data_IF_651941710232
#
_entry.id   IF_651941710232
#
_cell.length_a   1.000
_cell.length_b   1.000
_cell.length_c   1.000
_cell.angle_alpha   90.00
_cell.angle_beta   90.00
_cell.angle_gamma   90.00
#
_symmetry.space_group_name_H-M   'P 1'
#
loop_
_entity.id
_entity.type
_entity.pdbx_description
1 polymer ?
#
# COMPACT_ATOMS: atom_id res chain seq x y z
N UNK A 1 31.67 35.91 -22.31
CA UNK A 1 30.65 34.37 -23.05
C UNK A 1 29.50 34.62 -21.69
N UNK A 2 27.95 34.88 -22.01
CA UNK A 2 27.31 34.81 -21.06
C UNK A 2 27.02 33.48 -20.57
N UNK A 3 27.14 33.43 -19.32
CA UNK A 3 27.06 31.91 -18.36
C UNK A 3 25.75 31.23 -18.98
N UNK A 4 25.37 30.13 -19.44
CA UNK A 4 24.07 29.81 -19.26
C UNK A 4 23.29 29.75 -18.35
N UNK A 5 21.73 30.04 -18.93
CA UNK A 5 20.82 30.01 -17.33
C UNK A 5 20.52 28.42 -17.24
N UNK A 6 20.51 28.99 -15.35
CA UNK A 6 19.95 28.12 -14.38
C UNK A 6 19.58 26.13 -15.07
N UNK A 7 18.11 26.86 -16.01
CA UNK A 7 17.48 25.86 -16.07
C UNK A 7 18.36 24.87 -17.61
N UNK A 8 19.04 25.40 -18.21
CA UNK A 8 19.77 25.12 -19.74
C UNK A 8 20.84 24.07 -18.86
N UNK A 9 21.33 24.11 -17.96
CA UNK A 9 22.78 23.33 -17.65
C UNK A 9 21.88 22.42 -17.08
N UNK A 10 20.86 22.31 -16.19
CA UNK A 10 19.91 21.41 -15.56
C UNK A 10 19.45 20.13 -16.91
N UNK A 11 18.33 21.10 -17.28
CA UNK A 11 17.93 19.96 -18.69
C UNK A 11 19.05 18.97 -19.60
N UNK A 12 20.37 19.68 -19.88
CA UNK A 12 21.29 19.11 -20.16
C UNK A 12 21.88 17.78 -19.43
N UNK A 13 22.25 17.81 -18.31
CA UNK A 13 22.45 16.94 -16.95
C UNK A 13 21.14 16.09 -16.74
N UNK A 14 19.84 15.99 -17.22
CA UNK A 14 18.76 14.69 -17.35
C UNK A 14 19.26 14.40 -18.27
N UNK A 15 19.60 14.80 -19.59
CA UNK A 15 19.46 14.60 -20.90
C UNK A 15 20.75 13.65 -20.95
N UNK A 16 21.87 14.07 -20.26
CA UNK A 16 22.66 13.15 -20.22
C UNK A 16 23.13 12.10 -19.39
N UNK A 17 22.03 11.79 -18.48
CA UNK A 17 21.49 11.07 -17.34
C UNK A 17 20.85 10.01 -18.29
N UNK A 18 19.91 10.00 -18.76
CA UNK A 18 19.35 9.18 -19.53
C UNK A 18 19.97 8.65 -20.94
N UNK A 19 20.72 9.34 -21.33
CA UNK A 19 21.75 8.82 -22.16
C UNK A 19 22.66 7.63 -22.05
N UNK A 20 23.87 7.96 -20.56
CA UNK A 20 24.03 6.68 -20.35
C UNK A 20 23.22 6.15 -19.65
N UNK A 21 22.27 5.92 -18.87
CA UNK A 21 21.09 4.68 -18.75
C UNK A 21 20.83 4.09 -19.89
N UNK A 22 20.29 4.54 -21.38
CA UNK A 22 20.15 3.95 -22.40
C UNK A 22 21.59 3.31 -22.83
N UNK A 23 22.66 3.70 -22.72
CA UNK A 23 24.16 3.17 -23.14
C UNK A 23 24.42 2.18 -22.11
N UNK A 24 24.37 2.40 -21.09
CA UNK A 24 25.12 1.29 -20.01
C UNK A 24 24.20 0.49 -19.17
N UNK A 25 22.67 0.82 -19.34
CA UNK A 25 21.76 -0.18 -18.95
C UNK A 25 21.03 -1.25 -20.15
N UNK A 26 21.41 -1.00 -21.02
CA UNK A 26 20.91 -1.47 -22.31
C UNK A 26 19.05 -1.37 -22.25
N UNK A 27 19.14 0.19 -22.24
CA UNK A 27 17.58 0.42 -22.55
C UNK A 27 16.77 0.49 -23.47
N UNK A 28 15.97 -0.44 -24.31
CA UNK A 28 15.63 0.45 -25.86
C UNK A 28 15.42 1.90 -26.04
N UNK A 29 15.15 2.32 -26.82
CA UNK A 29 14.61 3.06 -27.07
C UNK A 29 13.01 3.68 -26.62
N UNK A 30 12.68 2.78 -26.93
CA UNK A 30 11.11 2.27 -26.57
C UNK A 30 10.73 2.79 -24.80
N UNK A 31 11.44 1.85 -24.25
CA UNK A 31 11.92 1.95 -22.65
C UNK A 31 11.97 3.10 -22.02
N UNK A 32 13.10 3.63 -23.01
CA UNK A 32 14.01 4.65 -22.41
C UNK A 32 12.84 6.40 -22.77
N UNK A 33 11.73 6.30 -23.53
CA UNK A 33 10.96 6.97 -23.82
C UNK A 33 9.30 6.55 -23.04
N UNK A 34 9.15 5.47 -22.25
CA UNK A 34 8.47 5.12 -21.14
C UNK A 34 8.83 5.54 -20.10
N UNK A 35 9.80 5.35 -19.56
CA UNK A 35 10.88 6.42 -18.53
C UNK A 35 10.15 7.98 -18.39
N UNK A 36 10.89 8.84 -19.56
CA UNK A 36 10.78 9.67 -19.57
C UNK A 36 9.12 10.48 -19.95
N UNK A 37 8.22 9.39 -20.34
CA UNK A 37 6.91 10.09 -20.52
C UNK A 37 6.40 9.66 -18.56
N UNK A 38 6.40 8.16 -18.56
CA UNK A 38 6.52 8.39 -16.60
C UNK A 38 7.05 9.60 -15.86
N UNK A 39 8.10 9.87 -16.27
CA UNK A 39 8.81 11.15 -15.32
C UNK A 39 7.82 11.94 -15.24
N UNK A 40 7.68 12.79 -16.65
CA UNK A 40 6.39 13.84 -17.03
C UNK A 40 5.36 13.43 -16.54
N UNK A 41 4.65 12.46 -16.27
CA UNK A 41 3.49 12.30 -16.23
C UNK A 41 3.79 12.49 -14.07
N UNK A 42 4.30 11.62 -13.62
CA UNK A 42 4.50 11.66 -12.27
C UNK A 42 4.80 13.45 -11.99
N UNK A 43 5.82 13.68 -12.29
CA UNK A 43 5.65 15.18 -11.93
C UNK A 43 4.65 16.10 -11.94
N UNK A 44 4.24 16.07 -13.43
CA UNK A 44 3.17 16.66 -13.83
C UNK A 44 1.60 16.48 -12.87
N UNK A 45 1.51 15.20 -12.31
CA UNK A 45 0.04 15.11 -11.54
C UNK A 45 0.60 15.42 -10.22
N UNK A 46 2.06 15.91 -9.65
CA UNK A 46 2.28 15.99 -8.66
C UNK A 46 2.23 17.68 -8.30
N UNK A 47 1.92 18.15 -9.16
CA UNK A 47 1.88 19.90 -9.49
C UNK A 47 0.35 20.09 -8.76
N UNK A 48 0.39 20.78 -8.18
CA UNK A 48 -1.08 21.97 -7.41
C UNK A 48 -1.67 22.32 -8.59
N UNK A 49 -1.09 22.77 -10.10
CA UNK A 49 -1.26 23.58 -11.42
C UNK A 49 -1.73 22.72 -12.45
N UNK A 50 -1.90 21.65 -12.30
CA UNK A 50 -2.54 20.34 -13.03
C UNK A 50 -4.10 20.51 -13.71
N UNK A 51 -4.41 20.03 -14.16
CA UNK A 51 -5.47 20.27 -14.77
C UNK A 51 -6.21 18.87 -15.49
N UNK A 52 -5.65 17.82 -14.66
CA UNK A 52 -5.87 16.68 -14.57
C UNK A 52 -6.10 15.77 -15.53
N UNK A 53 -6.43 14.79 -16.14
CA UNK A 53 -6.00 13.78 -17.18
C UNK A 53 -6.04 12.13 -17.21
N UNK A 54 -5.45 11.27 -18.27
CA UNK A 54 -5.42 10.35 -18.08
C UNK A 54 -3.70 9.76 -18.00
N UNK A 55 -3.31 9.20 -17.21
CA UNK A 55 -1.81 9.28 -16.72
C UNK A 55 -1.47 7.56 -18.18
N UNK A 56 -1.10 8.09 -19.78
CA UNK A 56 -1.00 7.79 -20.64
C UNK A 56 0.67 7.96 -20.87
N UNK A 57 1.51 6.84 -21.56
CA UNK A 57 2.55 7.53 -22.25
C UNK A 57 2.41 8.13 -23.52
N UNK A 58 3.37 8.63 -23.89
CA UNK A 58 2.81 9.82 -24.79
C UNK A 58 2.14 11.18 -24.66
N UNK A 59 0.90 10.87 -23.88
CA UNK A 59 0.28 12.06 -23.86
C UNK A 59 1.04 13.58 -23.47
N UNK A 60 0.53 14.49 -23.79
CA UNK A 60 0.77 15.88 -23.75
C UNK A 60 0.18 16.46 -22.70
N UNK A 61 0.64 16.97 -21.39
CA UNK A 61 0.01 17.50 -20.42
C UNK A 61 0.36 19.17 -20.00
N UNK A 62 -0.65 19.67 -19.75
CA UNK A 62 -0.92 20.91 -19.83
C UNK A 62 -1.27 21.88 -18.38
N UNK A 63 -0.54 22.60 -18.15
CA UNK A 63 -0.65 23.25 -16.94
C UNK A 63 -1.82 23.91 -16.97
N UNK A 64 -2.83 24.89 -15.52
CA UNK A 64 -3.64 25.59 -15.15
C UNK A 64 -3.57 26.50 -16.41
N UNK A 65 -2.75 27.66 -16.92
CA UNK A 65 -2.34 28.55 -17.45
C UNK A 65 -2.49 28.28 -18.92
N UNK A 66 -2.52 26.64 -19.25
CA UNK A 66 -2.33 26.56 -20.74
C UNK A 66 -0.99 25.67 -21.09
N UNK A 67 0.18 26.11 -20.16
CA UNK A 67 1.56 25.73 -20.72
C UNK A 67 1.43 24.25 -20.80
N UNK A 68 2.18 23.36 -21.64
CA UNK A 68 2.76 22.46 -21.54
C UNK A 68 3.77 22.07 -20.55
N UNK A 69 3.31 20.78 -19.73
CA UNK A 69 4.20 20.27 -19.14
C UNK A 69 5.27 19.47 -19.63
N UNK A 70 6.71 19.14 -19.63
CA UNK A 70 7.50 18.31 -20.51
C UNK A 70 8.93 17.70 -19.46
N UNK A 71 9.11 17.29 -20.14
CA UNK A 71 10.32 16.64 -19.55
C UNK A 71 11.47 17.81 -18.84
N UNK A 72 11.36 19.38 -19.21
CA UNK A 72 12.47 20.34 -18.65
C UNK A 72 11.37 20.56 -17.51
N UNK A 73 10.71 20.54 -17.30
CA UNK A 73 10.10 20.40 -16.07
C UNK A 73 10.33 19.57 -15.01
N UNK A 74 10.30 18.68 -15.32
CA UNK A 74 10.55 17.73 -14.30
C UNK A 74 12.09 18.25 -13.22
N UNK A 75 11.76 18.15 -12.40
CA UNK A 75 12.91 18.20 -11.17
C UNK A 75 14.24 16.85 -11.40
N UNK A 76 15.36 17.80 -11.35
CA UNK A 76 16.46 17.00 -11.85
C UNK A 76 16.65 15.71 -10.89
N UNK A 77 16.09 16.18 -9.18
CA UNK A 77 16.74 14.86 -8.50
C UNK A 77 15.34 13.64 -8.46
N UNK A 78 14.09 13.97 -8.99
CA UNK A 78 12.88 13.41 -9.47
C UNK A 78 13.64 12.31 -10.45
N UNK A 79 14.08 12.51 -11.70
CA UNK A 79 15.11 12.05 -12.38
C UNK A 79 16.42 11.20 -12.18
N UNK A 80 17.07 11.00 -11.54
CA UNK A 80 17.91 11.20 -10.92
C UNK A 80 17.46 9.97 -9.86
N UNK A 81 15.86 9.97 -8.58
CA UNK A 81 15.80 8.92 -8.31
C UNK A 81 14.89 8.04 -9.05
N UNK A 82 14.61 7.60 -9.99
CA UNK A 82 13.91 7.22 -10.82
C UNK A 82 15.02 6.26 -12.00
N UNK A 83 16.03 7.15 -11.94
CA UNK A 83 17.00 6.49 -12.95
C UNK A 83 17.79 5.79 -11.66
N UNK A 84 17.57 5.81 -10.83
CA UNK A 84 18.60 4.51 -9.43
C UNK A 84 17.46 3.67 -9.31
N UNK A 85 16.60 3.94 -9.18
CA UNK A 85 15.04 2.97 -8.95
C UNK A 85 15.40 1.98 -10.50
N UNK A 86 15.55 3.02 -11.35
CA UNK A 86 15.27 1.40 -12.35
C UNK A 86 16.50 0.45 -12.44
N UNK A 87 17.59 1.70 -12.22
CA UNK A 87 19.06 0.23 -11.75
C UNK A 87 18.73 -0.86 -10.86
N UNK A 88 18.40 -0.44 -9.77
CA UNK A 88 17.79 -1.18 -8.48
C UNK A 88 17.10 -2.48 -8.99
N UNK A 89 16.29 -2.14 -9.86
CA UNK A 89 14.56 -2.97 -9.81
C UNK A 89 15.13 -3.86 -11.30
N UNK A 90 15.59 -3.41 -12.08
CA UNK A 90 15.19 -4.11 -13.39
C UNK A 90 16.90 -4.45 -13.95
N UNK A 91 17.71 -3.40 -13.05
CA UNK A 91 19.18 -4.43 -13.98
C UNK A 91 19.87 -5.43 -12.96
N UNK A 92 19.95 -6.80 -13.68
CA UNK A 92 20.34 -8.10 -12.63
C UNK A 92 21.34 -7.79 -11.83
N UNK A 93 21.59 -8.41 -10.30
CA UNK A 93 21.99 -8.20 -9.44
C UNK A 93 23.80 -8.06 -10.05
N UNK A 94 24.08 -8.88 -10.88
CA UNK A 94 25.35 -8.75 -10.87
C UNK A 94 26.41 -8.08 -11.81
N UNK A 95 25.17 -7.21 -12.13
CA UNK A 95 26.34 -5.96 -13.08
C UNK A 95 25.63 -4.81 -12.69
N UNK A 96 24.27 -4.97 -11.60
CA UNK A 96 23.71 -3.41 -11.03
C UNK A 96 24.73 -2.17 -10.74
N UNK A 97 25.53 -2.70 -10.01
CA UNK A 97 26.92 -1.40 -9.22
C UNK A 97 27.26 -1.17 -9.99
N UNK A 98 27.88 -1.81 -11.50
CA UNK A 98 28.99 -1.50 -12.44
C UNK A 98 28.01 -0.66 -13.50
N UNK A 99 26.62 -0.79 -13.69
CA UNK A 99 25.51 0.11 -14.36
C UNK A 99 25.87 1.34 -13.72
N UNK A 100 25.35 1.33 -12.21
CA UNK A 100 25.40 2.66 -11.37
C UNK A 100 26.34 3.50 -11.59
N UNK A 101 27.43 2.79 -11.53
CA UNK A 101 28.80 3.86 -11.59
C UNK A 101 29.16 4.36 -13.22
N UNK A 102 28.69 3.63 -13.93
CA UNK A 102 28.69 4.07 -15.64
C UNK A 102 27.90 5.30 -16.05
N UNK A 103 26.54 5.09 -15.45
CA UNK A 103 25.21 5.77 -15.24
C UNK A 103 25.14 7.11 -14.31
N UNK A 104 25.85 7.18 -13.29
CA UNK A 104 25.65 8.43 -12.41
C UNK A 104 27.09 9.01 -12.14
N UNK A 105 27.94 8.37 -12.86
CA UNK A 105 29.35 8.90 -12.62
C UNK A 105 29.80 10.57 -13.06
N UNK A 106 29.97 11.26 -12.09
CA UNK A 106 30.47 12.90 -12.33
C UNK A 106 28.42 13.62 -12.20
N UNK A 107 27.82 13.08 -11.76
CA UNK A 107 26.10 13.60 -12.17
C UNK A 107 25.77 14.20 -10.20
N UNK A 108 25.48 15.25 -10.47
CA UNK A 108 25.24 15.88 -9.02
C UNK A 108 24.28 14.78 -8.32
N UNK A 109 24.71 14.83 -6.71
CA UNK A 109 24.41 13.87 -5.72
C UNK A 109 24.89 12.36 -5.99
N UNK A 110 25.85 12.01 -6.58
CA UNK A 110 26.61 10.43 -7.23
C UNK A 110 27.00 10.01 -5.68
N UNK A 111 26.61 8.93 -5.67
CA UNK A 111 27.35 8.24 -4.09
C UNK A 111 28.27 6.99 -4.87
N UNK A 112 29.65 7.03 -4.21
CA UNK A 112 30.30 6.56 -4.63
C UNK A 112 29.73 4.64 -4.51
N UNK A 113 29.24 4.41 -3.18
CA UNK A 113 28.50 3.42 -2.99
C UNK A 113 26.93 3.48 -3.25
N UNK A 114 26.13 2.04 -4.14
CA UNK A 114 25.20 2.62 -4.48
C UNK A 114 24.15 2.49 -2.98
N UNK A 115 22.70 2.47 -2.73
CA UNK A 115 22.57 2.25 -1.85
C UNK A 115 21.88 0.96 -1.36
N UNK A 116 22.54 -0.34 -2.34
CA UNK A 116 21.72 -1.87 -2.17
C UNK A 116 22.90 -1.96 -2.01
N UNK A 117 24.44 -1.70 -1.65
CA UNK A 117 25.61 -2.08 -1.75
C UNK A 117 26.18 -1.64 0.01
N UNK A 118 25.80 -0.92 0.45
CA UNK A 118 25.65 -0.53 1.56
C UNK A 118 25.39 -1.51 2.63
N UNK A 119 25.88 -1.49 3.30
CA UNK A 119 25.39 -3.31 4.42
C UNK A 119 24.39 -2.78 5.41
N UNK A 120 23.49 -3.67 5.96
CA UNK A 120 22.33 -3.48 6.07
C UNK A 120 22.84 -2.61 7.55
N UNK A 121 21.86 -1.68 7.57
CA UNK A 121 21.90 -0.58 8.90
C UNK A 121 21.43 -1.45 10.36
N UNK A 122 22.35 -1.36 10.93
CA UNK A 122 22.31 -2.51 11.99
C UNK A 122 22.33 -1.89 13.28
N UNK A 123 21.59 -1.06 13.94
CA UNK A 123 20.66 -0.01 14.93
C UNK A 123 21.07 -0.64 16.22
N UNK A 124 21.63 -2.05 16.30
CA UNK A 124 21.44 -3.25 17.69
C UNK A 124 23.03 -3.64 17.81
N UNK A 125 23.67 -3.04 16.61
CA UNK A 125 25.52 -3.43 16.70
C UNK A 125 26.30 -3.24 18.06
N UNK A 126 25.98 -2.49 18.18
CA UNK A 126 26.76 -2.00 19.52
C UNK A 126 25.65 -2.16 20.76
N UNK A 127 26.19 -2.49 21.92
CA UNK A 127 25.97 -2.91 23.34
C UNK A 127 25.35 -1.74 24.00
N UNK A 128 24.14 -1.44 24.60
CA UNK A 128 24.14 -0.06 25.09
C UNK A 128 24.26 0.01 26.72
N UNK A 129 24.33 -1.27 27.24
CA UNK A 129 24.78 -1.74 28.69
C UNK A 129 25.71 -2.30 28.61
N UNK A 130 26.95 -2.27 29.29
CA UNK A 130 27.92 -2.85 29.51
C UNK A 130 27.85 -4.24 30.04
N UNK A 131 26.52 -4.84 31.06
CA UNK A 131 26.09 -5.89 31.07
C UNK A 131 25.65 -6.58 30.18
N UNK A 132 25.19 -6.12 29.18
CA UNK A 132 24.39 -7.03 28.13
C UNK A 132 25.37 -8.20 27.38
N UNK A 133 26.95 -7.39 27.63
CA UNK A 133 27.81 -8.68 27.66
C UNK A 133 28.13 -9.77 27.78
N UNK A 134 27.80 -10.84 27.32
CA UNK A 134 28.43 -11.46 28.84
C UNK A 134 29.97 -11.97 28.64
N UNK A 135 30.29 -11.71 29.99
CA UNK A 135 31.25 -12.14 30.79
C UNK A 135 32.26 -13.67 29.63
N UNK A 136 33.53 -13.27 29.63
CA UNK A 136 34.45 -14.43 29.36
C UNK A 136 34.24 -15.75 29.91
N UNK A 137 33.71 -16.95 29.13
CA UNK A 137 33.14 -18.31 29.32
C UNK A 137 32.00 -18.53 29.88
N UNK A 138 30.90 -17.41 29.99
CA UNK A 138 29.93 -17.52 29.98
C UNK A 138 28.68 -17.40 28.41
N UNK A 139 29.32 -17.54 27.38
CA UNK A 139 28.76 -17.25 26.44
C UNK A 139 27.71 -17.97 25.61
N UNK A 140 26.35 -17.89 26.19
CA UNK A 140 25.47 -18.68 25.44
C UNK A 140 24.93 -18.33 24.09
N UNK A 141 24.67 -19.34 23.56
CA UNK A 141 23.85 -18.86 21.99
C UNK A 141 22.35 -18.33 22.43
N UNK A 142 21.63 -17.70 21.63
CA UNK A 142 20.26 -16.69 21.68
C UNK A 142 19.57 -17.48 21.81
N UNK A 143 18.88 -19.41 21.55
CA UNK A 143 18.28 -20.31 21.99
C UNK A 143 18.10 -20.65 23.01
N UNK A 144 19.40 -20.93 23.37
CA UNK A 144 19.67 -21.33 24.81
C UNK A 144 19.52 -20.31 26.45
N UNK A 145 19.72 -18.67 25.48
CA UNK A 145 19.07 -18.02 26.61
C UNK A 145 17.73 -17.83 26.85
N UNK A 146 16.75 -18.26 25.84
CA UNK A 146 15.50 -18.29 25.60
C UNK A 146 15.14 -19.54 26.39
N UNK A 147 15.77 -20.87 25.88
CA UNK A 147 15.16 -21.97 26.81
C UNK A 147 15.52 -21.72 28.70
N UNK A 148 16.32 -21.45 28.66
CA UNK A 148 17.03 -21.09 29.94
C UNK A 148 15.59 -20.39 30.82
N UNK A 149 15.25 -19.01 30.05
CA UNK A 149 14.51 -18.42 30.87
C UNK A 149 12.97 -19.05 30.73
N UNK A 150 12.63 -19.86 29.44
CA UNK A 150 11.61 -20.57 29.83
C UNK A 150 11.62 -21.90 31.18
N UNK A 151 13.10 -22.61 31.18
CA UNK A 151 12.88 -23.08 32.14
C UNK A 151 12.98 -22.87 33.60
N UNK A 152 13.33 -21.60 33.98
CA UNK A 152 13.21 -20.93 35.06
C UNK A 152 12.10 -20.69 35.36
N UNK A 153 11.19 -19.95 34.32
CA UNK A 153 9.86 -19.03 34.79
C UNK A 153 8.91 -20.42 34.48
N UNK A 154 9.20 -21.10 33.83
CA UNK A 154 8.19 -22.20 33.95
C UNK A 154 7.42 -21.94 32.69
N UNK A 155 7.33 -21.28 31.59
CA UNK A 155 7.05 -20.98 29.96
C UNK A 155 6.79 -22.26 29.55
N UNK A 156 6.00 -22.49 29.10
CA UNK A 156 5.64 -23.60 27.57
C UNK A 156 6.79 -22.79 26.41
N UNK A 157 6.98 -24.09 25.46
CA UNK A 157 7.25 -24.24 24.36
C UNK A 157 6.67 -22.91 23.10
N UNK A 158 5.63 -22.79 23.45
CA UNK A 158 4.72 -21.71 21.98
C UNK A 158 5.66 -20.29 22.77
N UNK A 159 5.40 -20.22 24.23
CA UNK A 159 6.01 -18.94 24.33
C UNK A 159 7.20 -18.70 24.36
N UNK A 160 8.09 -19.54 24.94
CA UNK A 160 9.28 -19.20 24.18
C UNK A 160 9.92 -19.50 22.62
N UNK A 161 9.03 -19.93 22.05
CA UNK A 161 9.15 -19.51 20.36
C UNK A 161 8.56 -17.99 20.55
N UNK A 162 7.44 -17.87 20.34
CA UNK A 162 7.17 -16.26 20.47
C UNK A 162 7.74 -15.18 20.79
N UNK A 163 8.80 -15.54 22.76
CA UNK A 163 9.63 -14.67 22.65
C UNK A 163 11.12 -14.51 21.84
N UNK A 164 11.47 -15.33 21.41
CA UNK A 164 12.74 -15.38 20.19
C UNK A 164 11.88 -14.90 19.07
N UNK A 165 11.12 -15.01 18.80
CA UNK A 165 10.37 -14.12 17.13
C UNK A 165 10.10 -12.65 17.55
N UNK A 166 9.41 -12.73 18.65
CA UNK A 166 9.00 -11.00 19.09
C UNK A 166 10.79 -10.18 19.05
N UNK A 167 11.58 -10.88 19.77
CA UNK A 167 13.23 -10.02 19.84
C UNK A 167 14.01 -9.87 18.29
N UNK A 168 13.36 -10.92 17.74
CA UNK A 168 13.93 -11.08 16.42
C UNK A 168 13.41 -10.04 15.43
N UNK A 169 11.75 -9.94 15.64
CA UNK A 169 11.23 -8.84 14.94
C UNK A 169 11.68 -7.39 15.60
N UNK A 170 11.65 -7.17 17.09
CA UNK A 170 12.62 -6.10 17.41
C UNK A 170 13.47 -5.24 16.92
N UNK A 171 14.72 -6.47 16.44
CA UNK A 171 15.77 -6.30 15.77
C UNK A 171 15.91 -5.29 14.29
N UNK A 172 14.56 -6.64 13.82
CA UNK A 172 14.26 -6.16 12.39
C UNK A 172 14.14 -4.65 11.47
N UNK A 173 12.99 -4.82 12.96
CA UNK A 173 11.93 -2.85 12.44
C UNK A 173 12.74 -1.73 12.82
N UNK A 174 14.08 -1.98 12.83
CA UNK A 174 14.70 -0.67 12.85
C UNK A 174 14.78 0.39 11.53
N UNK A 175 15.69 1.66 11.48
CA UNK A 175 15.23 2.19 10.36
C UNK A 175 15.53 1.56 9.10
N UNK A 176 14.83 0.64 8.46
CA UNK A 176 15.48 -0.69 7.88
C UNK A 176 14.13 0.14 6.44
N UNK A 177 14.57 -0.14 4.69
CA UNK A 177 14.42 0.17 3.99
C UNK A 177 13.15 -0.54 3.40
N UNK A 178 13.06 -1.88 4.00
CA UNK A 178 12.09 -3.42 3.80
C UNK A 178 11.10 -3.30 4.77
N UNK A 179 9.77 -3.98 4.59
CA UNK A 179 9.00 -3.73 5.23
C UNK A 179 8.99 -5.13 5.92
N UNK A 180 8.79 -5.15 7.04
CA UNK A 180 8.84 -6.46 8.48
C UNK A 180 7.64 -7.08 8.50
N UNK A 181 7.48 -8.18 8.76
CA UNK A 181 6.13 -8.96 9.27
C UNK A 181 6.60 -9.68 10.48
N UNK A 182 6.00 -10.10 11.42
CA UNK A 182 5.73 -10.92 12.80
C UNK A 182 4.69 -11.54 11.96
N UNK A 183 4.76 -13.22 12.08
CA UNK A 183 3.87 -14.37 11.81
C UNK A 183 3.82 -14.84 13.63
N UNK A 184 2.86 -15.14 14.22
CA UNK A 184 2.97 -15.69 15.15
C UNK A 184 2.38 -17.30 15.17
N UNK A 185 2.06 -17.59 13.75
CA UNK A 185 1.31 -19.26 13.72
C UNK A 185 1.61 -19.14 12.05
N UNK A 186 1.49 -20.94 11.79
CA UNK A 186 1.57 -22.12 12.81
C UNK A 186 2.81 -21.84 13.39
N UNK A 187 3.84 -21.13 12.75
CA UNK A 187 5.01 -21.25 13.70
C UNK A 187 5.77 -19.66 13.65
N UNK A 188 6.15 -19.63 14.74
CA UNK A 188 6.49 -18.10 14.56
C UNK A 188 7.71 -17.61 13.92
N UNK A 189 7.54 -16.60 12.98
CA UNK A 189 8.57 -16.33 12.02
C UNK A 189 8.49 -15.06 11.68
N UNK A 190 10.12 -14.46 11.02
CA UNK A 190 10.16 -13.13 10.72
C UNK A 190 10.20 -13.04 9.55
N UNK A 191 9.63 -12.33 8.81
CA UNK A 191 9.65 -11.94 7.73
C UNK A 191 10.39 -10.37 7.03
N UNK A 192 11.07 -10.31 6.39
CA UNK A 192 12.01 -8.84 5.81
C UNK A 192 12.83 -7.69 7.19
N UNK A 193 12.14 -7.22 7.02
CA UNK A 193 13.14 -5.91 7.98
C UNK A 193 14.50 -5.32 7.33
N UNK A 194 15.04 -5.27 8.23
CA UNK A 194 16.42 -4.34 7.77
C UNK A 194 17.82 -5.54 6.60
N UNK A 195 17.54 -7.20 7.23
CA UNK A 195 18.50 -7.86 6.35
C UNK A 195 18.13 -8.27 4.61
N UNK A 196 16.60 -7.47 4.48
CA UNK A 196 16.03 -7.93 2.89
C UNK A 196 15.28 -9.10 3.33
N UNK A 197 15.77 -10.41 3.52
CA UNK A 197 15.20 -11.96 3.80
C UNK A 197 14.85 -12.44 4.92
N UNK A 198 14.12 -13.53 5.12
CA UNK A 198 13.67 -13.57 6.25
C UNK A 198 14.84 -13.91 7.36
N UNK A 199 14.05 -13.42 9.07
CA UNK A 199 15.08 -13.06 9.46
C UNK A 199 14.94 -14.11 10.72
N UNK A 200 16.29 -14.27 11.04
CA UNK A 200 16.13 -15.42 12.21
C UNK A 200 16.76 -14.99 13.76
N UNK A 201 16.75 -15.87 14.76
CA UNK A 201 17.09 -15.46 16.14
C UNK A 201 18.49 -15.52 15.74
N UNK A 202 19.57 -15.98 15.09
CA UNK A 202 20.69 -16.05 14.85
C UNK A 202 21.27 -15.01 14.33
N UNK A 203 20.72 -14.07 13.40
CA UNK A 203 20.97 -12.96 13.19
C UNK A 203 20.77 -11.65 14.02
N UNK A 204 20.44 -12.07 15.38
CA UNK A 204 20.34 -11.02 16.46
C UNK A 204 21.18 -10.90 17.18
N UNK A 205 21.87 -9.72 17.55
CA UNK A 205 23.24 -9.57 18.36
C UNK A 205 22.85 -10.14 20.13
N UNK A 206 23.74 -11.29 20.66
CA UNK A 206 23.63 -11.91 21.67
C UNK A 206 23.41 -10.60 23.33
N UNK A 207 24.26 -9.47 22.79
CA UNK A 207 23.84 -8.40 23.70
C UNK A 207 22.43 -8.07 23.58
N UNK A 208 21.73 -7.51 22.17
CA UNK A 208 20.37 -7.43 22.35
C UNK A 208 19.30 -8.60 22.92
N UNK A 209 19.87 -9.74 22.44
CA UNK A 209 18.89 -10.36 23.25
C UNK A 209 19.03 -10.56 24.74
N UNK A 210 19.94 -10.51 25.57
CA UNK A 210 20.45 -10.23 26.79
C UNK A 210 19.31 -8.59 27.11
N UNK A 211 19.51 -7.91 26.37
CA UNK A 211 18.78 -6.46 27.49
C UNK A 211 17.04 -7.16 26.97
N UNK A 212 16.30 -7.71 26.04
CA UNK A 212 15.22 -7.92 25.61
C UNK A 212 14.73 -9.00 26.80
N UNK A 213 15.50 -10.25 27.50
CA UNK A 213 15.44 -11.44 28.21
C UNK A 213 15.18 -10.24 29.67
N UNK A 214 15.94 -9.45 29.43
CA UNK A 214 16.09 -8.86 30.98
C UNK A 214 14.86 -8.04 31.23
N UNK A 215 14.31 -7.11 29.91
CA UNK A 215 12.93 -6.03 29.71
C UNK A 215 11.96 -7.04 30.47
N UNK A 216 11.77 -8.70 29.39
CA UNK A 216 10.94 -9.29 29.80
C UNK A 216 10.82 -9.74 30.88
N UNK A 217 12.09 -10.03 31.96
CA UNK A 217 11.86 -10.49 33.27
C UNK A 217 11.05 -9.33 34.29
N UNK A 218 11.48 -7.81 33.76
CA UNK A 218 10.82 -7.14 34.45
C UNK A 218 9.71 -6.32 34.54
N UNK A 219 9.23 -6.86 33.20
CA UNK A 219 7.53 -6.32 32.79
C UNK A 219 6.71 -7.24 32.72
N UNK A 220 7.13 -8.52 32.16
CA UNK A 220 6.14 -9.86 32.33
C UNK A 220 5.90 -10.58 33.06
N UNK A 221 7.10 -10.92 33.88
CA UNK A 221 7.44 -12.01 34.81
C UNK A 221 6.66 -11.55 36.56
N UNK A 222 5.88 -12.51 36.63
CA UNK A 222 5.82 -12.15 37.96
C UNK A 222 6.93 -11.92 39.11
N UNK A 223 6.25 -11.13 40.14
CA UNK A 223 7.50 -10.60 41.08
C UNK A 223 8.27 -11.73 41.44
N UNK A 224 7.35 -13.26 42.15
CA UNK A 224 8.19 -14.30 43.09
C UNK A 224 9.05 -15.00 41.66
N UNK A 225 8.99 -14.65 40.65
CA UNK A 225 9.78 -15.62 39.69
C UNK A 225 10.83 -14.84 38.89
N UNK A 226 10.99 -13.85 39.28
CA UNK A 226 11.88 -12.38 38.37
C UNK A 226 13.66 -12.74 38.94
N UNK A 227 13.75 -12.98 40.47
CA UNK A 227 15.08 -13.16 40.30
C UNK A 227 15.91 -14.69 39.97
N UNK A 228 14.87 -15.51 40.58
CA UNK A 228 15.47 -17.00 39.97
C UNK A 228 15.54 -17.04 38.13
N UNK A 229 14.58 -16.35 37.77
CA UNK A 229 14.62 -15.94 35.85
C UNK A 229 16.43 -14.94 35.85
N UNK A 230 16.66 -14.27 36.69
CA UNK A 230 17.65 -13.09 36.06
C UNK A 230 18.93 -13.81 36.78
N UNK A 231 18.89 -14.69 37.29
CA UNK A 231 20.16 -15.80 37.88
C UNK A 231 19.89 -16.39 37.20
N UNK A 232 19.29 -17.47 36.35
CA UNK A 232 19.30 -18.25 35.53
C UNK A 232 19.92 -17.86 34.27
N UNK A 233 19.33 -16.35 33.68
CA UNK A 233 19.63 -16.19 32.30
C UNK A 233 21.17 -15.50 32.54
N UNK A 234 21.24 -15.12 33.50
CA UNK A 234 22.63 -14.20 33.65
C UNK A 234 23.39 -14.67 34.63
N UNK A 235 24.24 -15.83 34.27
CA UNK A 235 24.87 -16.38 35.63
C UNK A 235 26.01 -15.63 35.65
N UNK A 236 26.72 -14.90 35.11
CA UNK A 236 27.97 -14.27 34.77
C UNK A 236 27.67 -12.63 35.72
N UNK A 237 26.48 -12.35 36.13
CA UNK A 237 26.53 -11.16 36.96
C UNK A 237 26.21 -11.99 38.14
N UNK A 238 26.39 -10.46 39.18
CA UNK A 238 26.60 -10.91 40.63
C UNK A 238 25.19 -9.99 40.95
N UNK A 239 24.81 -9.93 42.10
CA UNK A 239 23.47 -9.52 42.36
C UNK A 239 22.96 -7.79 42.26
N UNK A 240 24.60 -7.24 42.69
CA UNK A 240 24.38 -5.68 42.46
C UNK A 240 24.64 -5.43 41.17
N UNK A 241 25.10 -5.97 40.49
CA UNK A 241 25.09 -6.02 39.14
C UNK A 241 24.24 -6.63 38.03
N UNK A 242 23.19 -7.17 38.44
CA UNK A 242 21.90 -7.44 38.10
C UNK A 242 21.15 -6.18 38.71
N UNK A 243 20.83 -5.57 40.00
CA UNK A 243 19.96 -4.80 39.88
C UNK A 243 20.64 -3.68 39.04
N UNK A 244 21.49 -3.28 38.98
CA UNK A 244 22.73 -1.94 38.17
C UNK A 244 21.87 -2.30 36.31
N UNK A 245 21.89 -3.36 36.40
CA UNK A 245 21.59 -3.73 34.70
C UNK A 245 20.43 -3.55 34.17
N UNK A 246 19.15 -4.05 35.29
CA UNK A 246 18.00 -4.26 35.86
C UNK A 246 17.30 -2.42 35.54
N UNK A 247 18.33 -1.55 36.28
CA UNK A 247 18.24 0.06 36.37
C UNK A 247 18.30 0.73 34.60
N UNK A 248 19.67 0.33 34.14
CA UNK A 248 20.05 0.65 33.01
C UNK A 248 19.04 0.15 31.74
N UNK A 249 18.80 -0.80 31.88
CA UNK A 249 17.76 -1.34 30.81
C UNK A 249 15.90 -0.73 30.59
N UNK A 250 15.62 -0.31 32.06
CA UNK A 250 14.43 0.28 32.21
C UNK A 250 14.79 1.73 31.80
N UNK A 251 15.43 2.52 32.13
CA UNK A 251 15.83 3.76 31.68
C UNK A 251 16.06 3.85 30.51
N UNK A 252 16.71 3.19 29.68
CA UNK A 252 17.05 2.97 27.84
C UNK A 252 15.23 3.30 27.42
N UNK A 253 14.95 1.50 27.69
CA UNK A 253 13.22 1.78 27.76
C UNK A 253 12.30 2.88 28.06
N UNK A 254 12.40 4.01 29.05
CA UNK A 254 11.71 4.78 29.28
C UNK A 254 12.22 5.91 28.49
N UNK A 255 13.18 6.15 28.11
CA UNK A 255 13.86 6.79 26.84
C UNK A 255 13.16 7.19 25.68
N UNK A 256 12.85 5.33 25.43
CA UNK A 256 12.61 5.18 23.95
C UNK A 256 10.81 5.30 23.88
N UNK A 257 10.36 4.96 25.04
CA UNK A 257 9.00 5.62 24.91
C UNK A 257 8.66 7.18 25.29
N UNK A 258 9.65 7.55 25.67
CA UNK A 258 9.59 9.49 25.57
C UNK A 258 10.13 10.01 24.43
N UNK A 259 10.79 9.08 23.37
CA UNK A 259 11.07 9.80 22.25
C UNK A 259 9.79 9.10 21.24
N UNK A 260 9.42 7.62 21.38
CA UNK A 260 7.86 7.88 20.61
C UNK A 260 7.09 8.66 20.89
N UNK A 261 7.04 8.93 22.34
CA UNK A 261 6.13 9.96 22.74
C UNK A 261 5.90 11.19 22.13
N UNK A 262 7.39 12.22 22.07
CA UNK A 262 7.44 13.46 20.89
C UNK A 262 7.49 12.74 19.91
N UNK A 263 7.70 12.12 19.38
CA UNK A 263 7.14 11.77 17.38
C UNK A 263 5.99 11.69 17.42
N UNK A 264 5.19 10.68 18.41
CA UNK A 264 3.84 11.08 18.28
C UNK A 264 2.98 12.11 19.13
N UNK A 265 3.84 13.27 19.36
CA UNK A 265 3.35 14.52 20.09
C UNK A 265 1.54 14.97 19.19
N UNK A 266 0.89 15.70 19.45
CA UNK A 266 0.35 16.36 18.64
C UNK A 266 0.98 16.92 17.70
N UNK A 267 1.93 17.84 17.98
CA UNK A 267 2.60 18.75 16.90
C UNK A 267 3.54 18.18 16.32
N UNK A 268 4.08 16.82 16.40
CA UNK A 268 5.13 15.87 15.54
C UNK A 268 4.30 15.67 14.35
N UNK A 269 2.68 14.68 14.74
CA UNK A 269 1.69 14.28 14.21
C UNK A 269 1.10 15.46 13.39
N UNK A 270 0.86 16.19 13.61
CA UNK A 270 0.42 17.86 13.17
C UNK A 270 1.50 17.95 11.96
N UNK A 271 2.89 18.50 11.98
CA UNK A 271 3.44 18.50 11.29
C UNK A 271 3.51 17.22 9.97
N UNK A 272 3.44 16.24 10.28
CA UNK A 272 3.37 14.91 9.37
C UNK A 272 1.93 15.04 8.48
N UNK A 273 1.13 15.04 9.71
CA UNK A 273 -0.34 15.05 8.61
C UNK A 273 -0.34 16.37 7.81
N UNK A 274 0.32 17.76 8.34
CA UNK A 274 0.33 19.18 7.46
C UNK A 274 1.21 18.83 6.04
N UNK A 275 2.35 17.93 6.21
CA UNK A 275 3.12 17.78 5.12
C UNK A 275 2.17 16.49 4.33
N UNK A 276 1.36 15.66 4.72
CA UNK A 276 0.95 14.27 4.25
C UNK A 276 -0.71 15.48 3.67
N UNK A 277 -0.99 16.16 4.12
CA UNK A 277 -2.36 17.09 3.82
C UNK A 277 -2.31 18.42 2.81
N UNK A 278 -0.80 18.66 3.18
CA UNK A 278 -0.46 19.57 1.94
C UNK A 278 -0.44 18.97 0.44
N UNK A 279 -0.27 17.68 0.18
CA UNK A 279 -0.82 16.72 -0.82
C UNK A 279 -2.46 16.97 -1.48
N UNK A 280 -2.96 17.17 -0.28
CA UNK A 280 -4.37 16.94 -0.67
C UNK A 280 -5.11 18.23 0.47
N UNK A 281 -6.02 18.94 -0.18
CA UNK A 281 -7.00 20.33 0.24
C UNK A 281 -7.49 19.81 1.58
N UNK A 282 -7.16 19.60 2.97
CA UNK A 282 -8.01 19.47 3.56
C UNK A 282 -7.04 19.90 5.05
N UNK A 283 -7.10 21.01 5.27
CA UNK A 283 -6.00 21.79 7.22
C UNK A 283 -7.10 21.35 8.07
N UNK A 284 -6.62 19.97 9.03
CA UNK A 284 -7.26 20.16 10.42
C UNK A 284 -7.85 21.23 11.04
N UNK A 285 -8.55 21.03 11.66
CA UNK A 285 -8.99 22.52 12.74
C UNK A 285 -8.21 21.96 14.20
N UNK A 286 -8.26 21.01 14.27
CA UNK A 286 -7.33 20.55 15.50
C UNK A 286 -6.39 19.27 15.48
N UNK A 287 -5.81 18.87 16.19
CA UNK A 287 -5.20 17.37 16.40
C UNK A 287 -6.08 16.07 16.96
N UNK A 288 -7.25 16.56 16.87
CA UNK A 288 -8.08 14.87 17.13
C UNK A 288 -8.62 15.29 15.47
N UNK A 289 -8.75 16.50 14.82
CA UNK A 289 -8.94 15.90 13.23
C UNK A 289 -8.04 15.30 13.04
N UNK A 290 -6.62 15.68 12.62
CA UNK A 290 -5.45 15.58 12.34
C UNK A 290 -5.15 13.87 12.67
N UNK A 291 -5.28 13.43 13.77
CA UNK A 291 -5.02 12.48 14.26
C UNK A 291 -6.04 11.17 13.24
N UNK A 292 -7.37 11.76 13.46
CA UNK A 292 -8.59 10.80 12.87
C UNK A 292 -8.43 10.95 11.38
N UNK A 293 -7.48 11.88 10.50
CA UNK A 293 -7.83 11.64 9.05
C UNK A 293 -6.62 11.05 8.45
N UNK A 294 -5.64 10.82 9.70
CA UNK A 294 -4.37 9.37 9.22
C UNK A 294 -5.02 8.48 9.51
N UNK A 295 -5.26 7.87 10.48
CA UNK A 295 -6.19 6.47 10.96
C UNK A 295 -6.90 6.43 9.75
N UNK A 296 -7.82 7.18 9.43
CA UNK A 296 -8.57 6.61 8.66
C UNK A 296 -7.65 6.34 7.03
N UNK A 297 -6.69 7.09 6.44
CA UNK A 297 -5.86 7.17 5.76
C UNK A 297 -5.19 5.69 5.52
N UNK A 298 -4.40 5.54 7.51
CA UNK A 298 -3.60 4.03 7.22
C UNK A 298 -4.93 3.05 7.25
N UNK A 299 -6.24 3.12 7.79
CA UNK A 299 -6.90 2.21 7.66
C UNK A 299 -7.29 1.82 6.12
N UNK A 300 -7.19 2.67 5.37
CA UNK A 300 -7.52 2.23 4.12
C UNK A 300 -6.47 1.70 3.36
N UNK A 301 -5.05 2.07 3.70
CA UNK A 301 -4.04 1.84 2.86
C UNK A 301 -3.60 0.59 3.87
N UNK A 302 -4.25 0.06 4.73
CA UNK A 302 -4.24 -1.51 5.59
C UNK A 302 -4.97 -2.31 4.93
N UNK A 303 -6.06 -1.94 4.09
CA UNK A 303 -6.84 -2.65 3.33
C UNK A 303 -5.93 -4.11 2.58
N UNK A 304 -6.25 -5.37 3.00
CA UNK A 304 -5.81 -6.34 2.12
C UNK A 304 -5.64 -6.32 0.79
N UNK A 305 -4.77 -6.47 0.06
CA UNK A 305 -5.20 -6.13 -1.35
C UNK A 305 -4.47 -7.86 -1.54
N UNK A 306 -5.38 -8.81 -2.26
CA UNK A 306 -4.60 -9.79 -3.08
C UNK A 306 -5.19 -8.88 -4.51
N UNK A 307 -3.89 -8.48 -5.08
CA UNK A 307 -3.96 -7.71 -6.49
C UNK A 307 -4.80 -8.72 -7.61
N UNK A 308 -6.02 -9.82 -6.79
CA UNK A 308 -6.60 -11.08 -7.67
C UNK A 308 -8.01 -10.48 -7.57
N UNK A 309 -7.94 -9.64 -6.62
CA UNK A 309 -9.55 -9.65 -5.74
C UNK A 309 -10.50 -9.98 -6.62
N UNK A 310 -11.22 -11.22 -6.28
CA UNK A 310 -12.59 -10.73 -6.93
C UNK A 310 -13.91 -10.13 -7.12
N UNK A 311 -13.69 -9.11 -8.13
CA UNK A 311 -14.59 -8.38 -7.41
C UNK A 311 -16.34 -8.57 -7.72
N UNK A 312 -16.55 -9.98 -8.56
CA UNK A 312 -17.41 -10.18 -9.44
C UNK A 312 -18.58 -10.47 -8.55
N UNK A 313 -19.94 -10.11 -8.16
CA UNK A 313 -21.26 -10.94 -8.40
C UNK A 313 -21.51 -11.56 -7.35
N UNK A 314 -21.38 -11.78 -5.98
CA UNK A 314 -21.36 -12.81 -4.94
C UNK A 314 -22.51 -12.53 -3.89
N UNK A 315 -23.53 -13.03 -4.35
CA UNK A 315 -25.38 -13.23 -3.95
C UNK A 315 -25.16 -13.49 -2.31
N UNK A 316 -24.51 -13.17 -1.65
CA UNK A 316 -24.12 -13.01 -0.18
C UNK A 316 -24.55 -12.11 0.74
N UNK A 317 -24.47 -11.01 -0.02
CA UNK A 317 -24.29 -9.68 1.06
C UNK A 317 -26.10 -9.69 1.71
N UNK A 318 -26.02 -8.92 2.66
CA UNK A 318 -27.07 -8.59 3.57
C UNK A 318 -28.15 -7.50 2.28
N UNK A 319 -29.08 -7.50 3.29
CA UNK A 319 -30.14 -6.83 2.79
C UNK A 319 -29.93 -4.87 2.81
N UNK A 320 -30.27 -3.92 1.89
CA UNK A 320 -30.06 -2.61 2.45
C UNK A 320 -31.81 -2.48 3.01
N UNK A 321 -31.47 -2.01 4.26
CA UNK A 321 -32.40 -1.68 4.87
C UNK A 321 -32.62 0.09 5.15
N UNK A 322 -33.60 0.56 4.54
CA UNK A 322 -33.63 2.13 3.63
C UNK A 322 -34.11 2.34 5.17
N UNK A 323 -35.27 1.69 6.04
CA UNK A 323 -35.84 2.33 7.22
C UNK A 323 -35.05 2.83 7.98
N UNK A 324 -33.97 2.11 8.32
CA UNK A 324 -32.89 2.65 9.74
C UNK A 324 -31.63 3.35 8.87
N UNK A 325 -31.96 3.53 7.82
CA UNK A 325 -30.61 3.90 7.11
C UNK A 325 -31.26 4.89 6.03
N UNK A 326 -31.16 6.14 5.96
CA UNK A 326 -31.33 7.22 4.70
C UNK A 326 -30.16 6.89 3.39
N UNK A 327 -30.97 7.12 2.72
CA UNK A 327 -30.27 6.53 0.99
C UNK A 327 -29.51 8.08 1.32
N UNK A 328 -27.93 7.91 0.21
CA UNK A 328 -27.11 8.79 0.43
C UNK A 328 -27.55 9.92 -0.71
N UNK A 329 -27.05 10.68 0.33
CA UNK A 329 -28.05 12.39 -0.46
C UNK A 329 -26.92 13.46 -1.41
N UNK A 330 -25.69 13.08 -1.06
CA UNK A 330 -24.65 13.68 -1.77
C UNK A 330 -24.24 12.86 -3.16
N UNK A 331 -23.75 13.63 -4.07
CA UNK A 331 -22.97 13.03 -5.44
C UNK A 331 -21.88 12.12 -5.13
N UNK A 332 -22.42 11.06 -6.02
CA UNK A 332 -21.28 9.70 -5.90
C UNK A 332 -20.03 10.22 -7.03
N UNK A 333 -20.34 11.02 -7.89
CA UNK A 333 -19.47 11.69 -8.94
C UNK A 333 -18.76 12.71 -8.72
N UNK A 334 -19.03 13.85 -7.36
CA UNK A 334 -18.14 14.56 -7.35
C UNK A 334 -17.73 15.14 -6.13
N UNK A 335 -17.16 15.16 -5.35
CA UNK A 335 -16.78 15.19 -3.65
C UNK A 335 -17.68 16.34 -3.34
N UNK A 336 -18.47 16.47 -2.28
CA UNK A 336 -19.42 17.13 -1.08
C UNK A 336 -20.90 18.36 -2.12
N UNK A 337 -20.51 17.81 -3.41
CA UNK A 337 -21.50 18.27 -4.57
C UNK A 337 -23.26 17.62 -4.17
N UNK A 338 -24.22 18.46 -4.72
CA UNK A 338 -25.66 17.87 -4.36
C UNK A 338 -25.70 16.77 -5.71
N UNK A 339 -26.62 16.07 -5.45
CA UNK A 339 -26.69 14.53 -6.45
C UNK A 339 -27.07 15.22 -7.81
N UNK A 340 -27.08 14.49 -8.92
CA UNK A 340 -26.98 15.24 -10.31
C UNK A 340 -28.67 14.79 -10.54
N UNK A 341 -29.53 15.13 -11.28
CA UNK A 341 -30.70 14.31 -11.81
C UNK A 341 -30.77 12.79 -12.00
N UNK A 342 -29.64 12.62 -12.88
CA UNK A 342 -29.31 11.02 -13.06
C UNK A 342 -29.29 10.30 -11.81
N UNK A 343 -28.46 10.93 -10.60
CA UNK A 343 -28.68 10.22 -9.59
C UNK A 343 -30.13 9.97 -8.36
N UNK A 344 -30.44 11.11 -8.87
CA UNK A 344 -31.87 11.10 -8.01
C UNK A 344 -32.96 10.65 -8.41
N UNK A 345 -33.01 10.35 -9.65
CA UNK A 345 -33.97 9.38 -10.54
C UNK A 345 -33.80 7.92 -10.27
N UNK A 346 -32.63 7.50 -9.64
CA UNK A 346 -32.33 6.12 -9.11
C UNK A 346 -32.25 5.71 -7.47
N UNK A 347 -33.79 5.69 -7.47
CA UNK A 347 -34.19 4.61 -6.64
C UNK A 347 -33.46 3.28 -6.15
N UNK A 348 -33.45 3.55 -5.05
CA UNK A 348 -32.84 2.14 -4.47
C UNK A 348 -34.04 1.59 -3.25
N UNK A 349 -34.95 0.88 -3.73
CA UNK A 349 -36.05 -0.28 -3.21
C UNK A 349 -35.51 -0.24 -1.77
N UNK A 350 -35.95 -0.25 -0.54
CA UNK A 350 -35.89 -1.29 0.70
C UNK A 350 -35.87 -2.58 0.63
N UNK A 351 -34.92 -3.27 0.33
CA UNK A 351 -34.61 -4.44 0.14
C UNK A 351 -33.81 -5.11 -0.67
N UNK A 352 -32.75 -3.77 -1.45
CA UNK A 352 -32.43 -4.10 -2.41
C UNK A 352 -30.94 -5.21 -2.29
N UNK A 353 -31.22 -6.41 -2.69
CA UNK A 353 -29.85 -7.64 -2.26
C UNK A 353 -28.65 -6.11 -2.39
N UNK A 354 -27.87 -6.41 -1.41
CA UNK A 354 -26.50 -6.25 -1.86
C UNK A 354 -25.68 -7.60 -2.30
N UNK A 355 -24.91 -6.76 -3.38
CA UNK A 355 -24.37 -8.08 -4.16
C UNK A 355 -22.52 -8.25 -4.34
N UNK A 356 -22.36 -7.79 -3.18
CA UNK A 356 -21.17 -8.06 -2.47
C UNK A 356 -20.88 -7.95 -1.12
N UNK A 357 -19.81 -9.14 -1.15
CA UNK A 357 -19.27 -9.28 0.28
C UNK A 357 -18.40 -8.01 0.79
N UNK A 358 -18.20 -7.86 2.58
CA UNK A 358 -17.58 -7.20 2.91
C UNK A 358 -16.55 -6.87 2.85
N UNK A 359 -15.60 -7.89 2.56
CA UNK A 359 -14.27 -7.61 1.52
C UNK A 359 -13.94 -6.67 0.53
N UNK A 360 -14.84 -7.57 -0.81
CA UNK A 360 -15.33 -6.66 -1.78
C UNK A 360 -15.60 -5.03 -1.70
N UNK A 361 -16.30 -4.73 -0.98
CA UNK A 361 -16.77 -3.25 -0.55
C UNK A 361 -15.23 -2.79 -0.04
N UNK A 362 -14.57 -3.00 1.14
CA UNK A 362 -13.56 -2.76 1.24
C UNK A 362 -12.38 -2.63 0.10
N UNK A 363 -11.90 -3.37 -0.68
CA UNK A 363 -11.18 -3.18 -1.44
C UNK A 363 -11.63 -1.99 -2.74
N UNK A 364 -13.07 -2.06 -3.13
CA UNK A 364 -13.42 -0.84 -3.96
C UNK A 364 -13.30 0.15 -2.78
N UNK A 365 -13.36 0.53 -1.80
CA UNK A 365 -12.87 1.88 -1.14
C UNK A 365 -11.60 2.19 -1.19
N UNK A 366 -10.71 1.09 -1.09
CA UNK A 366 -9.26 1.64 -0.81
C UNK A 366 -8.88 1.61 -2.64
N UNK A 367 -9.24 1.02 -3.89
CA UNK A 367 -9.02 1.21 -5.33
C UNK A 367 -10.15 2.71 -5.41
N UNK A 368 -11.14 2.57 -5.23
CA UNK A 368 -11.63 4.36 -5.52
C UNK A 368 -10.51 5.33 -4.77
N UNK A 369 -10.63 5.15 -3.40
CA UNK A 369 -9.37 6.44 -2.69
C UNK A 369 -7.97 6.56 -3.53
N UNK A 370 -7.57 5.38 -3.33
CA UNK A 370 -6.11 5.60 -3.59
C UNK A 370 -5.63 5.37 -5.09
N UNK A 371 -6.28 4.87 -6.10
CA UNK A 371 -6.84 5.42 -7.59
C UNK A 371 -7.30 6.69 -7.77
N UNK A 372 -7.83 7.32 -7.22
CA UNK A 372 -8.19 8.38 -7.46
C UNK A 372 -8.51 10.16 -6.85
N UNK A 373 -9.08 10.77 -8.18
CA UNK A 373 -9.46 12.28 -7.27
C UNK A 373 -10.04 12.22 -6.02
N UNK A 374 -10.56 11.20 -5.24
CA UNK A 374 -11.07 11.34 -4.04
C UNK A 374 -10.52 10.92 -2.48
N UNK A 375 -10.27 11.95 -1.31
CA UNK A 375 -10.10 11.45 -0.59
C UNK A 375 -10.99 10.60 0.36
N UNK A 376 -10.23 9.70 1.44
CA UNK A 376 -10.94 8.97 2.38
C UNK A 376 -12.08 10.09 3.28
N UNK A 377 -12.21 11.18 3.27
CA UNK A 377 -12.77 11.80 3.90
C UNK A 377 -13.76 12.69 3.25
N UNK A 378 -13.64 12.57 1.61
CA UNK A 378 -14.15 13.53 1.08
C UNK A 378 -15.54 11.95 0.84
N UNK A 379 -14.98 11.07 0.47
CA UNK A 379 -15.61 9.29 0.15
C UNK A 379 -16.86 9.50 1.93
N UNK A 380 -16.16 9.66 2.35
CA UNK A 380 -17.46 9.32 3.88
C UNK A 380 -18.36 10.65 4.02
N UNK A 381 -17.81 11.78 3.56
CA UNK A 381 -19.07 12.67 3.47
C UNK A 381 -19.68 12.29 2.43
N UNK A 382 -19.25 11.97 1.50
CA UNK A 382 -20.40 11.88 0.05
C UNK A 382 -21.26 10.62 0.42
N UNK A 383 -21.09 10.16 1.73
CA UNK A 383 -22.19 8.44 2.10
C UNK A 383 -22.89 9.82 2.89
N UNK A 384 -23.50 11.42 2.76
CA UNK A 384 -24.24 11.62 2.96
C UNK A 384 -24.02 12.52 4.95
N UNK A 385 -22.58 12.21 5.19
CA UNK A 385 -22.46 12.71 6.76
C UNK A 385 -23.27 11.89 7.75
N UNK A 386 -23.43 10.38 7.24
CA UNK A 386 -24.20 9.51 7.91
C UNK A 386 -23.13 8.70 8.70
N UNK A 387 -21.68 8.55 8.25
CA UNK A 387 -21.08 8.35 9.44
C UNK A 387 -20.14 8.72 9.82
N UNK A 388 -19.69 8.62 11.15
CA UNK A 388 -18.17 9.24 11.52
C UNK A 388 -16.92 8.74 11.01
N UNK A 389 -15.87 8.95 11.03
CA UNK A 389 -14.70 8.55 10.88
C UNK A 389 -14.23 7.38 11.61
N UNK A 390 -14.32 7.04 12.59
CA UNK A 390 -14.19 6.01 13.45
C UNK A 390 -15.13 4.94 12.82
N UNK A 391 -16.41 4.85 12.48
CA UNK A 391 -17.37 3.84 11.84
C UNK A 391 -16.79 3.36 10.81
N UNK A 392 -15.94 4.78 9.77
CA UNK A 392 -15.69 3.89 8.41
C UNK A 392 -13.95 3.23 8.91
N UNK A 393 -13.12 3.75 9.93
CA UNK A 393 -11.99 2.72 10.44
C UNK A 393 -12.10 1.57 10.78
N UNK A 394 -13.24 1.43 11.71
CA UNK A 394 -13.31 -0.10 12.24
C UNK A 394 -14.20 -0.94 11.23
N UNK A 395 -14.44 -0.30 9.96
CA UNK A 395 -15.45 -1.40 9.19
C UNK A 395 -14.18 -1.91 8.11
N UNK A 396 -13.17 -0.99 7.79
CA UNK A 396 -11.96 -0.92 6.86
C UNK A 396 -11.18 -2.10 8.02
N UNK A 397 -10.85 -1.62 9.34
CA UNK A 397 -9.88 -2.87 9.85
C UNK A 397 -10.16 -4.12 10.16
N UNK A 398 -11.38 -4.42 10.12
CA UNK A 398 -11.88 -5.72 10.19
C UNK A 398 -11.67 -6.78 8.68
N UNK A 399 -11.66 -8.07 9.26
CA UNK A 399 -11.23 -9.04 7.60
C UNK A 399 -12.53 -9.87 8.14
N UNK A 400 -12.58 -10.39 6.58
CA UNK A 400 -13.73 -11.74 6.21
C UNK A 400 -14.72 -11.46 5.43
N UNK A 401 -15.55 -11.88 4.80
CA UNK A 401 -16.88 -11.97 4.02
C UNK A 401 -17.82 -11.24 4.24
N UNK A 402 -18.31 -11.83 6.10
CA UNK A 402 -19.16 -11.45 6.94
C UNK A 402 -19.27 -10.48 7.96
N UNK A 403 -17.88 -9.96 7.80
CA UNK A 403 -17.26 -9.10 8.88
C UNK A 403 -17.82 -7.70 8.85
N UNK A 404 -19.07 -7.12 9.75
CA UNK A 404 -19.52 -5.92 9.11
C UNK A 404 -20.54 -6.01 8.60
N UNK A 405 -21.46 -6.71 8.32
CA UNK A 405 -22.37 -6.82 6.97
C UNK A 405 -23.44 -5.86 8.03
N UNK A 406 -23.34 -5.93 9.41
CA UNK A 406 -24.51 -5.10 9.60
C UNK A 406 -24.42 -3.52 9.70
N UNK A 407 -22.87 -3.54 9.48
CA UNK A 407 -22.86 -1.72 9.77
C UNK A 407 -23.16 -0.72 8.76
N UNK A 408 -23.47 0.48 9.09
CA UNK A 408 -23.34 1.59 8.21
C UNK A 408 -22.69 2.04 7.26
N UNK A 409 -21.30 1.68 7.84
CA UNK A 409 -20.27 1.87 6.60
C UNK A 409 -20.80 0.87 5.15
N UNK A 410 -20.31 -0.52 5.92
CA UNK A 410 -21.05 -1.62 4.63
C UNK A 410 -22.04 -1.21 3.77
N UNK A 411 -23.23 -0.92 4.13
CA UNK A 411 -24.49 -0.57 3.56
C UNK A 411 -24.38 0.62 2.58
N UNK A 412 -24.17 1.59 3.41
CA UNK A 412 -23.58 2.87 2.15
C UNK A 412 -22.75 2.73 1.72
N UNK A 413 -21.57 2.28 1.86
CA UNK A 413 -20.53 2.46 0.44
C UNK A 413 -20.68 1.55 -0.47
N UNK A 414 -21.39 0.12 -0.56
CA UNK A 414 -21.85 -0.34 -1.68
C UNK A 414 -23.06 0.31 -1.79
N UNK A 415 -24.11 1.28 -1.21
CA UNK A 415 -25.28 2.17 -2.16
C UNK A 415 -24.30 3.22 -3.06
N UNK A 416 -23.21 3.37 -2.57
CA UNK A 416 -22.28 4.73 -3.04
C UNK A 416 -21.84 3.87 -4.84
N UNK A 417 -21.05 3.55 -4.43
CA UNK A 417 -20.67 2.08 -5.63
C UNK A 417 -21.79 1.44 -6.59
N UNK A 418 -22.88 1.20 -6.28
CA UNK A 418 -23.77 0.69 -7.20
C UNK A 418 -24.52 1.38 -7.87
N UNK A 419 -24.66 2.79 -7.28
CA UNK A 419 -24.82 4.37 -8.26
C UNK A 419 -24.13 4.07 -8.88
N UNK A 420 -22.71 4.58 -8.66
CA UNK A 420 -21.70 4.56 -10.23
C UNK A 420 -21.25 4.13 -10.90
N UNK A 421 -21.71 2.18 -10.77
CA UNK A 421 -22.40 1.20 -11.46
C UNK A 421 -23.03 1.33 -12.37
N UNK A 422 -24.44 2.02 -11.88
CA UNK A 422 -25.53 2.41 -12.75
C UNK A 422 -25.32 3.47 -13.77
N UNK A 423 -24.73 4.68 -13.14
CA UNK A 423 -24.21 5.49 -14.16
C UNK A 423 -23.36 5.06 -15.19
N UNK A 424 -22.69 4.20 -15.09
CA UNK A 424 -21.52 3.49 -15.93
C UNK A 424 -20.31 3.89 -15.76
N UNK A 425 -19.87 4.33 -14.74
CA UNK A 425 -18.70 4.97 -14.07
C UNK A 425 -17.55 4.29 -13.45
N UNK A 426 -16.50 4.16 -13.83
CA UNK A 426 -15.20 3.20 -13.27
C UNK A 426 -15.15 3.10 -11.82
N UNK A 427 -14.76 2.76 -11.19
CA UNK A 427 -13.94 2.55 -10.11
C UNK A 427 -13.26 3.46 -9.61
N UNK A 428 -12.58 4.15 -10.19
CA UNK A 428 -11.90 4.96 -9.83
C UNK A 428 -11.49 5.95 -11.07
N UNK A 429 -11.56 7.72 -10.26
CA UNK A 429 -12.07 8.59 -11.59
C UNK A 429 -13.09 8.64 -12.14
N UNK A 430 -13.91 9.69 -11.76
CA UNK A 430 -14.80 10.17 -12.81
C UNK A 430 -14.85 11.57 -12.62
N UNK A 431 -15.54 11.97 -14.07
CA UNK A 431 -16.01 13.59 -14.61
C UNK A 431 -17.05 13.37 -14.44
N UNK A 432 -18.11 14.46 -14.29
CA UNK A 432 -19.14 14.92 -14.90
C UNK A 432 -19.74 14.49 -16.19
N UNK A 433 -18.70 14.78 -16.92
CA UNK A 433 -18.77 14.28 -18.50
C UNK A 433 -19.18 13.20 -18.54
N UNK A 434 -18.62 11.68 -18.19
CA UNK A 434 -18.37 10.58 -17.86
C UNK A 434 -20.08 10.18 -17.98
N UNK A 435 -20.91 10.76 -17.43
CA UNK A 435 -21.97 10.03 -17.21
C UNK A 435 -22.80 9.60 -18.17
N UNK A 436 -23.10 8.73 -17.92
CA UNK A 436 -24.07 7.98 -19.55
C UNK A 436 -25.55 8.36 -19.24
N UNK A 437 -26.35 9.16 -19.90
CA UNK A 437 -28.04 9.79 -20.09
C UNK A 437 -28.09 8.19 -20.09
N UNK A 438 -29.44 7.60 -18.81
CA UNK A 438 -30.27 6.19 -19.31
C UNK A 438 -31.06 6.31 -20.86
N UNK A 439 -31.28 7.31 -21.29
CA UNK A 439 -32.03 7.81 -22.58
C UNK A 439 -31.19 7.01 -23.90
N UNK A 440 -30.15 6.69 -23.59
CA UNK A 440 -28.97 6.56 -24.69
C UNK A 440 -28.64 4.44 -24.76
N UNK A 441 -29.32 4.19 -23.53
CA UNK A 441 -28.99 2.73 -23.30
C UNK A 441 -30.20 1.61 -23.68
N UNK A 442 -31.62 2.37 -24.06
CA UNK A 442 -32.50 1.89 -24.85
C UNK A 442 -32.24 1.61 -26.36
N UNK A 443 -31.87 2.88 -26.67
CA UNK A 443 -31.55 2.78 -28.26
C UNK A 443 -30.25 1.35 -28.27
N UNK A 444 -28.88 1.62 -27.84
CA UNK A 444 -28.14 0.48 -27.45
C UNK A 444 -28.59 -1.17 -27.68
N UNK A 445 -29.71 -1.09 -26.75
CA UNK A 445 -29.94 -2.62 -26.81
C UNK A 445 -31.08 -2.92 -27.81
N UNK A 446 -31.33 -2.00 -28.46
CA UNK A 446 -32.46 -2.12 -30.11
C UNK A 446 -31.77 -2.09 -30.82
N UNK A 447 -30.46 -1.77 -31.14
CA UNK A 447 -29.69 -2.39 -32.45
C UNK A 447 -28.85 -3.55 -32.40
N UNK A 448 -28.37 -4.22 -31.21
CA UNK A 448 -27.68 -5.22 -31.31
C UNK A 448 -28.16 -6.45 -31.53
N UNK A 449 -30.16 -6.12 -31.73
CA UNK A 449 -30.84 -7.24 -31.62
C UNK A 449 -30.94 -7.46 -33.44
N UNK A 450 -30.74 -6.13 -34.26
CA UNK A 450 -31.61 -6.35 -35.13
C UNK A 450 -30.09 -6.46 -36.34
N UNK A 451 -29.73 -6.90 -36.56
CA UNK A 451 -28.59 -7.26 -37.17
C UNK A 451 -27.79 -8.69 -37.34
N UNK A 452 -29.16 -9.70 -37.21
CA UNK A 452 -28.52 -11.08 -38.50
C UNK A 452 -29.81 -12.17 -38.27
N UNK A 453 -30.75 -11.24 -39.33
CA UNK A 453 -31.85 -12.18 -40.56
C UNK A 453 -31.90 -10.90 -41.51
N UNK A 454 -31.12 -11.91 -42.46
CA UNK A 454 -31.80 -11.52 -44.02
C UNK A 454 -30.08 -11.62 -44.79
N UNK A 455 -30.27 -12.49 -45.52
CA UNK A 455 -29.41 -12.90 -46.57
C UNK A 455 -29.28 -14.03 -47.53
N UNK A 456 -31.19 -14.90 -47.70
CA UNK A 456 -30.91 -15.49 -48.29
C UNK A 456 -32.37 -15.99 -49.63
N UNK A 457 -32.13 -15.64 -50.40
CA UNK A 457 -33.06 -15.69 -51.74
C UNK A 457 -33.54 -14.97 -52.44
N UNK A 458 -33.06 -14.23 -53.83
CA UNK A 458 -34.05 -14.18 -54.92
C UNK A 458 -32.90 -14.27 -56.22
N UNK A 459 -33.04 -15.95 -56.93
CA UNK A 459 -32.48 -15.91 -57.82
C UNK A 459 -32.00 -15.48 -59.06
N UNK A 460 -31.19 -15.60 -59.95
CA UNK A 460 -31.47 -15.36 -61.54
C UNK A 460 -31.24 -16.53 -62.19
N UNK A 461 -31.67 -17.21 -62.89
CA UNK A 461 -31.73 -18.47 -63.42
C UNK A 461 -30.50 -18.58 -64.38
N UNK A 462 -29.76 -20.00 -64.17
CA UNK A 462 -29.25 -20.67 -65.39
C UNK A 462 -29.34 -22.05 -65.71
N UNK A 463 -29.89 -22.87 -66.63
CA UNK A 463 -30.31 -24.16 -66.95
C UNK A 463 -28.83 -25.11 -67.33
N UNK A 464 -29.13 -26.28 -66.85
CA UNK A 464 -28.57 -27.44 -67.22
C UNK A 464 -29.64 -28.96 -66.72
N UNK A 465 -30.70 -29.28 -67.40
CA UNK A 465 -30.89 -30.75 -67.75
C UNK A 465 -30.64 -31.86 -66.09
N UNK A 466 -32.11 -32.15 -66.15
CA UNK A 466 -32.26 -33.61 -65.53
C UNK A 466 -31.58 -34.87 -65.99
N UNK A 467 -31.73 -36.16 -65.20
CA UNK A 467 -32.83 -37.06 -64.32
C UNK A 467 -31.78 -38.43 -63.84
N UNK A 468 -32.38 -39.12 -63.18
CA UNK A 468 -32.67 -39.24 -61.50
C UNK A 468 -31.99 -40.18 -61.20
N UNK A 469 -32.39 -39.97 -59.48
CA UNK A 469 -32.56 -41.07 -58.54
C UNK A 469 -33.10 -42.43 -58.71
N UNK A 470 -32.25 -43.05 -58.42
CA UNK A 470 -32.34 -44.38 -57.73
C UNK A 470 -31.90 -44.59 -56.73
N UNK A 471 -32.49 -44.29 -55.12
CA UNK A 471 -32.87 -45.36 -54.07
C UNK A 471 -32.20 -46.38 -53.54
N UNK A 472 -32.58 -46.66 -52.53
CA UNK A 472 -32.42 -48.09 -52.13
C UNK A 472 -31.40 -48.48 -50.63
N UNK A 473 -31.84 -48.21 -49.42
CA UNK A 473 -31.69 -48.81 -48.72
C UNK A 473 -30.12 -49.29 -47.31
N UNK A 474 -30.23 -48.50 -46.05
CA UNK A 474 -30.22 -49.35 -44.89
C UNK A 474 -28.83 -50.57 -45.03
N UNK A 475 -27.81 -49.80 -43.41
CA UNK A 475 -27.26 -50.80 -42.66
C UNK A 475 -25.92 -50.10 -41.92
N UNK A 476 -26.13 -49.64 -41.03
CA UNK A 476 -25.51 -50.81 -39.80
C UNK A 476 -24.16 -51.09 -40.47
N UNK A 477 -22.90 -50.81 -40.22
CA UNK A 477 -22.27 -50.39 -38.74
C UNK A 477 -21.39 -49.36 -38.82
#
# INVERSE_FOLDING_TARGET
MPKPSRSRVETAAKERLLASLKEHGELSDQRLQLLRDFLVMSDYFSQPNHRGGLMCPGQKYYRMDGQEHTFDDVPFLKVLNSVRNHIQNDIPKDRRTTVYHKVLAGMPGYKETPDWDLPPDDPNKEPRTPFSVSKPGFEKPNAELIDTLAAAARLDAWTAACIGAQITWWDSIGECKYSCGLSLAPVPKVTGGRLGRDHTLEDVHNHFVRDKLLDYINTQLKESKREDARKAVFPDLDDDELKEYSRLVEEDNQERLRAQAQDNSPAEVRSRSEVRVRQDYTIPRNDAEAINLNLQNDAVENVFEDDTADLSIRCVGGIRNTKTLKPISKSVVQPDSKMLPEEEQMQIDDQSIIDRDCDQVRVMIKRFVGEGEWTADEFRRALGGQIGRTVLIEFLERRGPRAGMGSRAFQLSWEFFHRREKLGLPLSGAKRTDVVPLKTRRQKRGRADAGDKSARGKGKRTRTRREPLQEVVNGAE
#
